data_IF_725811443107
#
_entry.id   IF_725811443107
#
_cell.length_a   1.000
_cell.length_b   1.000
_cell.length_c   1.000
_cell.angle_alpha   90.00
_cell.angle_beta   90.00
_cell.angle_gamma   90.00
#
_symmetry.space_group_name_H-M   'P 1'
#
loop_
_entity.id
_entity.type
_entity.pdbx_description
1 polymer ?
#
# COMPACT_ATOMS: atom_id res chain seq x y z
N UNK A 1 -2.40 4.81 0.83
CA UNK A 1 -3.26 4.87 2.29
C UNK A 1 -4.92 5.34 1.79
N UNK A 2 -5.32 4.01 0.67
CA UNK A 2 -6.49 4.32 0.18
C UNK A 2 -7.83 4.54 0.95
N UNK A 3 -8.75 4.59 -0.17
CA UNK A 3 -10.33 4.46 0.62
C UNK A 3 -10.93 3.33 -0.11
N UNK A 4 -12.10 3.15 0.34
CA UNK A 4 -13.11 2.27 -0.60
C UNK A 4 -13.42 2.49 -2.03
N UNK A 5 -13.32 3.84 -2.54
CA UNK A 5 -13.32 4.04 -3.51
C UNK A 5 -12.42 3.95 -4.69
N UNK A 6 -11.21 3.97 -4.09
CA UNK A 6 -9.82 4.08 -4.64
C UNK A 6 -8.81 2.39 -4.90
N UNK A 7 -9.13 1.78 -3.72
CA UNK A 7 -8.35 0.77 -3.33
C UNK A 7 -9.30 -0.26 -4.54
N UNK A 8 -10.20 -0.53 -4.91
CA UNK A 8 -11.06 -1.77 -5.33
C UNK A 8 -10.74 -1.12 -7.13
N UNK A 9 -9.79 -0.03 -7.92
CA UNK A 9 -9.63 -0.31 -8.35
C UNK A 9 -8.19 -0.13 -8.69
N UNK A 10 -7.36 0.03 -7.67
CA UNK A 10 -5.69 0.10 -7.79
C UNK A 10 -5.01 -1.27 -8.21
N UNK A 11 -4.14 -1.20 -8.79
CA UNK A 11 -2.97 -2.68 -9.35
C UNK A 11 -2.25 -3.63 -8.30
N UNK A 12 -2.30 -2.10 -7.45
CA UNK A 12 -1.48 -2.39 -6.05
C UNK A 12 -1.76 -1.32 -5.11
N UNK A 13 -1.76 -1.45 -3.61
CA UNK A 13 -2.34 -0.58 -2.49
C UNK A 13 -0.81 -0.52 -1.88
N UNK A 14 -0.48 0.32 -1.18
CA UNK A 14 0.58 0.70 -0.10
C UNK A 14 0.00 1.33 1.25
N UNK A 15 -0.21 0.83 2.16
CA UNK A 15 -0.55 1.14 3.66
C UNK A 15 0.53 1.77 4.27
N UNK A 16 0.77 2.76 4.44
CA UNK A 16 2.22 3.34 5.45
C UNK A 16 2.22 4.41 5.89
N UNK A 17 2.55 4.96 6.73
CA UNK A 17 2.45 6.48 7.31
C UNK A 17 3.78 6.85 6.93
N UNK A 18 4.61 6.16 5.98
CA UNK A 18 5.77 7.17 5.42
C UNK A 18 5.67 6.67 3.81
N UNK A 19 5.73 7.94 2.76
CA UNK A 19 5.75 7.88 1.87
C UNK A 19 6.92 7.14 0.94
N UNK A 20 8.16 6.97 1.80
CA UNK A 20 9.65 6.33 1.60
C UNK A 20 9.34 5.22 1.37
N UNK A 21 8.28 4.58 1.81
CA UNK A 21 7.75 3.02 2.06
C UNK A 21 7.57 2.41 0.68
N UNK A 22 7.48 3.71 -0.33
CA UNK A 22 6.73 3.54 -1.94
C UNK A 22 8.01 3.12 -3.44
N UNK A 23 8.95 3.63 -2.29
CA UNK A 23 10.29 3.73 -3.29
C UNK A 23 11.15 2.52 -3.87
N UNK A 24 11.04 1.35 -3.14
CA UNK A 24 11.02 -0.03 -3.79
C UNK A 24 9.93 -0.43 -4.87
N UNK A 25 8.77 -0.41 -4.95
CA UNK A 25 8.24 -0.50 -5.87
C UNK A 25 8.41 0.50 -7.19
N UNK A 26 8.94 1.52 -6.80
CA UNK A 26 9.15 2.66 -8.01
C UNK A 26 10.41 1.94 -8.80
N UNK A 27 11.42 2.14 -7.84
CA UNK A 27 12.80 1.75 -8.60
C UNK A 27 12.19 0.57 -9.43
N UNK A 28 11.42 -0.46 -9.14
CA UNK A 28 11.31 -1.40 -9.81
C UNK A 28 10.53 -1.13 -10.93
N UNK A 29 9.78 -0.17 -10.89
CA UNK A 29 8.79 0.23 -11.97
C UNK A 29 9.78 0.65 -13.39
N UNK A 30 10.41 1.11 -13.03
CA UNK A 30 11.63 2.04 -13.66
C UNK A 30 12.12 1.17 -14.81
N UNK A 31 12.70 0.12 -14.28
CA UNK A 31 13.62 -0.56 -14.69
C UNK A 31 12.97 -2.18 -15.42
N UNK A 32 11.84 -2.51 -14.42
CA UNK A 32 11.06 -3.72 -15.17
C UNK A 32 9.50 -3.80 -15.45
N UNK A 33 8.87 -2.37 -15.12
CA UNK A 33 7.63 -2.38 -15.57
C UNK A 33 6.87 -3.15 -14.49
N UNK A 34 5.55 -3.27 -15.02
CA UNK A 34 4.35 -4.00 -14.07
C UNK A 34 4.79 -5.67 -13.47
N UNK A 35 5.27 -6.28 -14.30
CA UNK A 35 5.63 -8.20 -14.36
C UNK A 35 6.87 -7.69 -12.56
N UNK A 36 7.74 -6.73 -13.01
CA UNK A 36 8.99 -6.50 -11.94
C UNK A 36 8.00 -6.19 -10.90
N UNK A 37 7.36 -5.43 -10.72
CA UNK A 37 6.54 -4.82 -9.70
C UNK A 37 5.73 -5.57 -8.80
N UNK A 38 5.12 -6.57 -9.91
CA UNK A 38 3.75 -7.63 -9.22
C UNK A 38 4.73 -8.33 -8.10
N UNK A 39 5.87 -8.94 -8.65
CA UNK A 39 6.98 -10.06 -7.81
C UNK A 39 7.36 -9.22 -6.48
N UNK A 40 7.85 -8.37 -6.40
CA UNK A 40 8.55 -7.70 -5.15
C UNK A 40 7.29 -7.12 -4.47
N UNK A 41 6.09 -6.81 -4.99
CA UNK A 41 5.09 -6.39 -3.64
C UNK A 41 4.52 -7.54 -3.46
N UNK A 42 4.02 -8.84 -4.55
CA UNK A 42 3.80 -9.64 -4.14
C UNK A 42 4.69 -10.44 -2.57
N UNK A 43 6.45 -10.57 -2.69
CA UNK A 43 6.87 -10.77 -2.03
C UNK A 43 7.34 -9.78 -0.67
N UNK A 44 6.52 -8.59 -0.72
CA UNK A 44 6.69 -7.72 0.45
C UNK A 44 5.52 -8.04 1.05
N UNK A 45 4.06 -8.34 0.83
CA UNK A 45 2.73 -8.89 0.93
C UNK A 45 3.14 -10.04 1.70
N UNK A 46 3.71 -10.60 1.75
CA UNK A 46 4.28 -12.26 2.07
C UNK A 46 4.76 -11.95 3.88
N UNK A 47 5.61 -10.85 3.39
CA UNK A 47 6.72 -10.73 4.62
C UNK A 47 5.89 -9.84 5.28
N UNK A 48 4.97 -9.39 5.02
CA UNK A 48 3.88 -8.34 5.59
C UNK A 48 4.21 -7.11 5.97
N UNK A 49 3.26 -6.07 6.86
CA UNK A 49 3.75 -5.14 7.02
C UNK A 49 4.43 -5.06 8.35
N UNK A 50 5.46 -3.52 8.74
CA UNK A 50 5.51 -3.46 9.74
C UNK A 50 5.08 -2.09 10.91
N UNK A 51 4.41 -2.55 11.55
CA UNK A 51 3.72 -1.70 12.45
C UNK A 51 2.33 -1.07 11.79
N UNK A 52 3.00 -0.06 11.72
CA UNK A 52 2.08 1.16 10.50
C UNK A 52 2.52 1.17 9.07
N UNK A 53 3.41 0.62 8.80
CA UNK A 53 4.65 0.75 7.72
C UNK A 53 4.61 -0.41 6.69
N UNK A 54 4.82 -0.26 5.61
CA UNK A 54 5.50 -1.60 4.63
C UNK A 54 4.17 -2.24 4.28
N UNK A 55 2.61 -1.94 4.72
CA UNK A 55 1.65 -2.98 3.90
C UNK A 55 1.16 -3.17 3.15
N UNK A 56 2.04 -3.85 2.07
CA UNK A 56 1.72 -3.96 0.87
C UNK A 56 0.81 -4.42 0.26
N UNK A 57 0.20 -4.32 -1.10
CA UNK A 57 -0.97 -5.41 -1.62
C UNK A 57 -0.77 -5.67 -2.42
N UNK A 58 -0.82 -6.39 -3.72
CA UNK A 58 -1.26 -6.80 -4.50
C UNK A 58 -2.60 -6.74 -5.18
N UNK A 59 -3.53 -6.15 -6.26
CA UNK A 59 -4.79 -5.93 -5.90
C UNK A 59 -5.35 -6.60 -7.50
N UNK A 60 -4.52 -6.71 -8.27
CA UNK A 60 -5.00 -7.01 -9.69
C UNK A 60 -6.01 -8.06 -9.88
N UNK A 61 -5.57 -9.07 -8.83
CA UNK A 61 -6.26 -10.51 -8.50
C UNK A 61 -6.76 -10.67 -7.45
N UNK A 62 -6.72 -9.59 -6.60
CA UNK A 62 -7.20 -9.70 -5.07
C UNK A 62 -9.02 -10.36 -5.41
N UNK A 63 -9.40 -11.38 -4.95
CA UNK A 63 -11.21 -11.78 -4.65
C UNK A 63 -11.69 -10.95 -3.55
N UNK A 64 -11.00 -10.93 -2.65
CA UNK A 64 -11.28 -9.71 -0.83
C UNK A 64 -10.23 -9.03 -0.95
N UNK A 65 -10.93 -7.77 -0.52
CA UNK A 65 -10.20 -6.53 -0.34
C UNK A 65 -10.41 -6.19 1.09
N UNK A 66 -11.41 -6.94 1.23
CA UNK A 66 -12.16 -6.02 3.27
C UNK A 66 -11.49 -5.64 4.20
N UNK A 67 -10.25 -7.06 4.37
CA UNK A 67 -9.18 -6.74 5.44
C UNK A 67 -8.37 -5.67 5.05
N UNK A 68 -8.16 -6.17 3.75
CA UNK A 68 -6.62 -4.76 3.05
C UNK A 68 -7.40 -3.50 3.46
N UNK A 69 -8.43 -3.19 2.65
CA UNK A 69 -9.53 -2.26 3.17
C UNK A 69 -9.14 -1.49 4.36
N UNK A 70 -9.63 -2.28 5.79
CA UNK A 70 -9.36 -2.08 7.06
C UNK A 70 -8.17 -1.17 7.35
N UNK A 71 -6.94 -2.49 6.91
CA UNK A 71 -5.47 -1.58 6.73
C UNK A 71 -5.30 -0.06 6.54
N UNK A 72 -5.66 0.08 5.26
CA UNK A 72 -5.49 1.25 4.42
C UNK A 72 -6.48 2.26 5.67
N UNK A 73 -8.04 2.20 5.61
CA UNK A 73 -8.62 3.23 6.46
C UNK A 73 -8.15 3.03 7.73
N UNK A 74 -7.16 2.45 8.82
CA UNK A 74 -7.00 2.83 10.28
C UNK A 74 -5.60 3.12 9.66
N UNK A 75 -4.72 2.99 8.66
CA UNK A 75 -3.32 4.15 9.18
C UNK A 75 -3.82 5.12 7.73
N UNK A 76 -4.78 5.16 7.13
CA UNK A 76 -5.02 6.77 6.69
C UNK A 76 -5.80 8.12 8.29
N UNK A 77 -6.59 7.12 8.64
CA UNK A 77 -7.11 7.57 10.26
C UNK A 77 -5.82 8.13 10.91
N UNK A 78 -4.56 7.82 11.18
CA UNK A 78 -3.14 8.31 11.59
C UNK A 78 -2.81 9.13 10.91
N UNK A 79 -2.37 8.80 9.90
CA UNK A 79 -1.38 10.21 8.87
C UNK A 79 -2.13 11.64 8.98
N UNK A 80 -3.94 11.48 8.90
CA UNK A 80 -4.90 12.96 8.71
C UNK A 80 -4.73 13.39 10.04
N UNK A 81 -4.77 12.44 11.35
CA UNK A 81 -4.83 13.02 12.73
C UNK A 81 -3.70 13.50 12.97
N UNK A 82 -2.43 13.07 12.19
CA UNK A 82 -0.68 13.47 12.81
C UNK A 82 -1.19 15.16 11.80
N UNK A 83 -1.24 14.85 10.50
CA UNK A 83 -1.71 16.42 9.72
C UNK A 83 -2.11 17.09 10.09
N UNK A 84 -3.85 17.02 11.20
CA UNK A 84 -3.85 17.81 11.30
C UNK A 84 -3.78 18.53 12.90
N UNK A 85 -3.09 17.77 13.22
CA UNK A 85 -1.53 18.69 14.41
C UNK A 85 -1.14 19.64 13.72
N UNK A 86 -0.84 19.63 12.18
CA UNK A 86 0.28 20.94 11.83
C UNK A 86 -0.14 21.84 10.89
N UNK A 87 -1.61 21.62 11.15
CA UNK A 87 -2.52 23.00 10.47
C UNK A 87 -3.70 22.62 9.58
#
# INVERSE_FOLDING_TARGET
>A
NANEYALPYSTMGLASTSLDDLRPALEVWERGGRQAVELTVKEKEKLGGKGDREHFHWLAEAKDISRLLEIHKRIRRLVRAEAAKLG
#
